data_IF_666972113107
#
_entry.id   IF_666972113107
#
_cell.length_a   1.000
_cell.length_b   1.000
_cell.length_c   1.000
_cell.angle_alpha   90.00
_cell.angle_beta   90.00
_cell.angle_gamma   90.00
#
_symmetry.space_group_name_H-M   'P 1'
#
loop_
_entity.id
_entity.type
_entity.pdbx_description
1 polymer ?
#
# COMPACT_ATOMS: atom_id res chain seq x y z
N UNK A 1 19.55 -18.49 16.38
CA UNK A 1 20.62 -17.59 15.96
C UNK A 1 20.71 -17.85 14.61
N UNK A 2 20.16 -17.03 13.78
CA UNK A 2 20.71 -17.36 12.07
C UNK A 2 22.55 -16.18 12.26
N UNK A 3 23.26 -16.83 12.40
CA UNK A 3 24.32 -16.38 11.72
C UNK A 3 24.41 -15.83 10.35
N UNK A 4 24.34 -14.36 10.37
CA UNK A 4 24.40 -13.41 9.23
C UNK A 4 25.66 -13.55 8.96
N UNK A 5 26.38 -14.26 7.87
CA UNK A 5 27.55 -14.29 7.17
C UNK A 5 28.06 -12.90 6.73
N UNK A 6 28.64 -12.30 7.45
CA UNK A 6 28.86 -10.73 7.25
C UNK A 6 28.68 -10.11 6.11
N UNK A 7 29.40 -10.72 5.05
CA UNK A 7 30.04 -10.44 3.49
C UNK A 7 29.11 -10.47 2.57
N UNK A 8 27.92 -10.96 2.34
CA UNK A 8 26.89 -10.84 1.53
C UNK A 8 25.99 -9.97 1.30
N UNK A 9 25.44 -9.13 0.37
CA UNK A 9 24.21 -8.03 0.56
C UNK A 9 22.98 -8.90 0.91
N UNK A 10 22.26 -8.95 1.72
CA UNK A 10 20.69 -9.00 1.80
C UNK A 10 19.89 -9.39 0.81
N UNK A 11 19.56 -10.00 -0.09
CA UNK A 11 18.59 -10.16 -1.12
C UNK A 11 17.01 -10.46 -0.39
N UNK A 12 15.97 -8.82 -0.77
CA UNK A 12 14.91 -8.52 -1.03
C UNK A 12 14.21 -8.89 -2.08
N UNK A 13 13.50 -9.85 -2.25
CA UNK A 13 12.57 -9.87 -3.02
C UNK A 13 11.00 -9.13 -2.64
N UNK A 14 10.70 -8.01 -3.25
CA UNK A 14 9.29 -7.18 -3.15
C UNK A 14 8.91 -7.46 -3.79
N UNK A 15 6.98 -7.72 -3.17
CA UNK A 15 6.06 -8.20 -4.35
C UNK A 15 4.85 -7.39 -4.05
N UNK A 16 4.61 -6.35 -4.73
CA UNK A 16 3.63 -5.69 -5.00
C UNK A 16 2.19 -6.25 -6.21
N UNK A 17 1.07 -5.21 -6.29
CA UNK A 17 -0.18 -5.92 -7.28
C UNK A 17 0.75 -4.92 -8.84
N UNK A 18 0.79 -3.66 -8.10
CA UNK A 18 1.23 -2.60 -9.35
C UNK A 18 3.02 -1.85 -8.55
N UNK A 19 3.27 -0.97 -9.73
CA UNK A 19 4.23 0.33 -9.73
C UNK A 19 3.60 1.21 -8.90
N UNK A 20 4.36 2.13 -8.45
CA UNK A 20 4.22 3.56 -7.98
C UNK A 20 3.34 4.36 -8.69
N UNK A 21 3.74 4.16 -10.14
CA UNK A 21 2.96 5.24 -11.55
C UNK A 21 1.33 4.67 -11.08
N UNK A 22 0.78 3.55 -10.90
CA UNK A 22 -0.45 3.26 -10.68
C UNK A 22 -1.26 4.32 -9.85
N UNK A 23 -0.46 5.14 -8.76
CA UNK A 23 -0.94 5.87 -8.23
C UNK A 23 -2.10 5.43 -7.07
N UNK A 24 -1.66 4.14 -6.17
CA UNK A 24 -2.11 3.31 -5.30
C UNK A 24 -1.49 4.10 -4.43
N UNK A 25 -2.19 3.97 -3.29
CA UNK A 25 -1.26 4.30 -1.77
C UNK A 25 0.03 2.74 -1.26
N UNK A 26 -0.87 2.18 -1.24
CA UNK A 26 -0.02 0.59 -1.04
C UNK A 26 1.59 0.50 -2.08
N UNK A 27 1.36 1.00 -3.33
CA UNK A 27 2.35 0.77 -4.10
C UNK A 27 3.41 2.13 -3.98
N UNK A 28 3.13 3.28 -3.98
CA UNK A 28 3.69 4.54 -3.32
C UNK A 28 4.50 4.44 -2.25
N UNK A 29 3.90 3.69 -0.76
CA UNK A 29 4.85 3.77 0.56
C UNK A 29 5.63 2.33 0.01
N UNK A 30 5.42 1.17 -0.80
CA UNK A 30 6.40 0.08 -1.16
C UNK A 30 7.61 0.70 -1.57
N UNK A 31 7.70 1.58 -2.70
CA UNK A 31 8.34 2.23 -3.71
C UNK A 31 9.43 2.78 -2.36
N UNK A 32 8.60 3.88 -1.75
CA UNK A 32 9.44 4.93 -0.80
C UNK A 32 10.26 4.10 0.06
N UNK A 33 9.73 3.39 0.71
CA UNK A 33 9.91 2.14 1.49
C UNK A 33 11.69 1.44 0.94
N UNK A 34 11.46 0.73 -0.24
CA UNK A 34 12.21 -0.28 -0.85
C UNK A 34 13.13 1.00 -1.69
N UNK A 35 13.19 2.40 -2.10
CA UNK A 35 14.18 3.20 -2.23
C UNK A 35 15.11 4.03 -1.17
N UNK A 36 14.41 3.80 0.46
CA UNK A 36 14.94 3.92 1.24
C UNK A 36 15.77 3.03 1.94
N UNK A 37 15.56 1.72 1.88
CA UNK A 37 16.10 0.55 1.81
C UNK A 37 17.30 0.57 1.14
N UNK A 38 17.30 0.74 -0.19
CA UNK A 38 18.10 0.18 -1.03
C UNK A 38 19.34 1.02 -0.75
N UNK A 39 19.12 2.40 -0.02
CA UNK A 39 20.37 3.64 0.13
C UNK A 39 20.96 2.65 1.51
N UNK A 40 20.53 1.78 2.12
CA UNK A 40 21.33 0.54 3.16
C UNK A 40 22.10 -0.32 2.73
N UNK A 41 23.40 -0.04 2.58
CA UNK A 41 24.75 -0.68 1.41
C UNK A 41 24.85 -1.98 1.56
N UNK A 42 23.89 -2.76 2.60
CA UNK A 42 24.03 -3.81 2.14
C UNK A 42 22.97 -4.72 1.80
N UNK A 43 21.74 -4.10 1.54
CA UNK A 43 20.66 -4.63 0.76
C UNK A 43 20.66 -4.48 -0.88
N UNK A 44 20.19 -5.78 -1.32
CA UNK A 44 19.91 -5.91 -2.52
C UNK A 44 17.87 -5.91 -2.64
N UNK A 45 17.36 -5.60 -3.77
CA UNK A 45 16.27 -5.92 -3.85
C UNK A 45 16.09 -5.83 -5.07
N UNK A 46 15.05 -6.89 -5.43
CA UNK A 46 14.39 -7.25 -6.53
C UNK A 46 12.52 -7.02 -6.37
N UNK A 47 12.33 -6.05 -6.88
CA UNK A 47 10.76 -5.58 -7.22
C UNK A 47 10.08 -6.43 -8.12
N UNK A 48 9.17 -7.22 -8.20
CA UNK A 48 7.78 -8.05 -9.23
C UNK A 48 6.67 -7.22 -8.70
N UNK A 49 6.48 -6.69 -10.09
CA UNK A 49 4.56 -5.78 -9.89
C UNK A 49 4.36 -5.63 -11.19
N UNK A 50 3.24 -5.93 -11.26
CA UNK A 50 2.64 -6.23 -12.79
C UNK A 50 3.15 -4.59 -13.95
N UNK A 51 2.82 -5.00 -15.26
CA UNK A 51 3.74 -4.14 -16.12
C UNK A 51 2.74 -3.53 -16.80
N UNK A 52 2.16 -2.82 -16.12
CA UNK A 52 0.27 -2.17 -16.12
C UNK A 52 0.92 -0.64 -16.90
N UNK A 53 1.74 0.04 -15.94
CA UNK A 53 2.27 1.16 -15.51
C UNK A 53 4.10 0.94 -15.76
N UNK A 54 4.43 2.53 -16.31
CA UNK A 54 5.83 2.48 -16.07
C UNK A 54 6.56 2.35 -14.62
N UNK A 55 7.60 1.69 -14.38
CA UNK A 55 8.15 1.14 -13.60
C UNK A 55 9.47 1.86 -13.08
N UNK A 56 9.77 2.33 -11.54
CA UNK A 56 11.13 3.17 -11.62
C UNK A 56 12.23 2.69 -12.45
N UNK A 57 12.88 3.35 -12.71
CA UNK A 57 14.69 3.26 -13.20
C UNK A 57 15.71 3.96 -12.41
N UNK A 58 16.47 3.16 -12.84
CA UNK A 58 17.81 3.55 -12.24
C UNK A 58 17.90 3.96 -10.53
N UNK A 59 17.57 3.15 -9.89
CA UNK A 59 17.49 3.09 -8.20
C UNK A 59 18.54 2.47 -8.33
N UNK A 60 20.20 2.55 -7.35
CA UNK A 60 20.79 1.76 -7.27
C UNK A 60 20.11 0.49 -6.11
N UNK A 61 20.82 -0.86 -6.25
CA UNK A 61 20.47 -1.97 -5.56
C UNK A 61 19.65 -2.16 -5.38
N UNK A 62 18.00 -1.62 -6.41
CA UNK A 62 16.85 -1.83 -6.66
C UNK A 62 16.41 -2.09 -7.96
N UNK A 63 16.34 -3.05 -8.38
CA UNK A 63 15.64 -3.88 -9.79
C UNK A 63 14.18 -4.32 -9.84
N UNK A 64 13.87 -3.54 -10.73
CA UNK A 64 12.43 -3.44 -11.13
C UNK A 64 12.25 -5.07 -11.62
N UNK A 65 11.26 -5.99 -11.65
CA UNK A 65 11.41 -7.13 -12.67
C UNK A 65 9.35 -6.43 -13.06
N UNK A 66 9.46 -6.38 -14.29
CA UNK A 66 7.54 -5.80 -14.49
C UNK A 66 7.36 -6.99 -14.87
N UNK A 67 5.62 -7.48 -14.91
CA UNK A 67 5.38 -9.10 -15.11
C UNK A 67 4.74 -8.42 -15.59
N UNK A 68 4.43 -9.81 -16.80
CA UNK A 68 3.34 -9.68 -17.86
C UNK A 68 1.96 -10.32 -16.91
N UNK A 69 1.06 -9.16 -17.23
CA UNK A 69 -0.21 -9.21 -16.22
C UNK A 69 -1.49 -8.88 -17.34
N UNK A 70 -3.09 -9.62 -16.66
CA UNK A 70 -4.46 -8.91 -17.55
C UNK A 70 -4.66 -8.05 -16.29
N UNK A 71 -4.90 -6.87 -16.90
CA UNK A 71 -5.67 -6.02 -16.08
C UNK A 71 -7.60 -5.48 -16.29
N UNK A 72 -8.01 -6.80 -16.68
CA UNK A 72 -8.99 -6.80 -17.12
C UNK A 72 -10.30 -6.83 -16.02
N UNK A 73 -10.36 -6.94 -14.62
CA UNK A 73 -10.82 -6.69 -13.49
C UNK A 73 -10.94 -5.56 -13.12
N UNK A 74 -9.91 -4.59 -13.12
CA UNK A 74 -9.77 -3.08 -12.88
C UNK A 74 -10.51 -2.32 -14.13
N UNK A 75 -10.15 -2.68 -15.24
CA UNK A 75 -11.44 -2.16 -16.32
C UNK A 75 -12.33 -2.68 -16.66
N UNK A 76 -12.83 -3.16 -15.96
CA UNK A 76 -14.56 -3.78 -15.92
C UNK A 76 -15.13 -3.54 -14.51
N UNK A 77 -14.48 -3.72 -13.87
CA UNK A 77 -14.87 -3.42 -12.23
C UNK A 77 -14.46 -2.36 -11.42
N UNK A 78 -13.56 -2.03 -11.83
CA UNK A 78 -12.13 -0.60 -10.99
C UNK A 78 -11.85 -1.65 -10.17
N UNK A 79 -11.75 -2.73 -9.80
CA UNK A 79 -11.49 -3.18 -8.62
C UNK A 79 -9.72 -3.52 -9.19
N UNK A 80 -8.68 -3.12 -8.53
CA UNK A 80 -7.18 -3.12 -8.36
C UNK A 80 -6.44 -4.27 -8.45
N UNK A 81 -7.05 -5.42 -9.29
CA UNK A 81 -6.82 -6.69 -9.20
C UNK A 81 -5.90 -7.32 -10.54
N UNK A 82 -4.69 -7.19 -10.82
CA UNK A 82 -3.93 -7.89 -11.73
C UNK A 82 -3.91 -9.08 -11.83
N UNK A 83 -4.64 -9.99 -12.66
CA UNK A 83 -4.04 -11.35 -13.17
C UNK A 83 -2.64 -11.33 -13.78
N UNK A 84 -1.33 -12.12 -13.22
CA UNK A 84 0.25 -12.03 -13.88
C UNK A 84 -0.41 -13.94 -14.13
N UNK A 85 0.38 -13.65 -15.55
CA UNK A 85 0.59 -14.88 -17.10
C UNK A 85 1.39 -15.88 -16.12
N UNK A 86 1.58 -17.24 -16.44
CA UNK A 86 2.15 -18.57 -16.44
C UNK A 86 3.46 -18.18 -16.15
N UNK A 87 3.83 -17.54 -17.22
CA UNK A 87 5.12 -16.99 -17.45
C UNK A 87 5.77 -15.99 -16.01
N UNK A 88 5.08 -15.21 -15.92
CA UNK A 88 5.37 -14.04 -14.71
C UNK A 88 5.73 -15.31 -13.66
N UNK A 89 4.35 -16.27 -13.05
CA UNK A 89 4.76 -16.91 -12.14
C UNK A 89 5.83 -17.73 -12.22
N UNK A 90 6.23 -18.58 -13.38
CA UNK A 90 7.64 -19.04 -13.11
C UNK A 90 8.98 -18.65 -12.95
N UNK A 91 8.71 -17.23 -13.21
CA UNK A 91 9.29 -15.61 -12.69
C UNK A 91 9.61 -16.05 -11.42
N UNK A 92 8.34 -15.75 -10.93
CA UNK A 92 8.25 -15.43 -9.30
C UNK A 92 8.92 -16.68 -8.32
N UNK A 93 8.47 -18.16 -8.97
CA UNK A 93 9.20 -18.97 -8.56
C UNK A 93 10.64 -18.49 -8.26
N UNK A 94 11.24 -18.49 -9.42
CA UNK A 94 12.91 -18.17 -9.53
C UNK A 94 13.29 -17.00 -8.63
N UNK A 95 12.71 -15.86 -8.52
CA UNK A 95 12.78 -14.67 -7.79
C UNK A 95 12.89 -15.05 -6.13
N UNK A 96 11.70 -16.28 -5.93
CA UNK A 96 12.26 -16.62 -4.11
C UNK A 96 12.71 -17.31 -4.34
N UNK A 97 13.26 -17.81 -5.06
CA UNK A 97 14.74 -19.04 -4.80
C UNK A 97 15.96 -18.36 -4.92
N UNK A 98 16.07 -16.86 -5.23
CA UNK A 98 17.16 -16.28 -5.10
C UNK A 98 17.43 -15.62 -3.70
N UNK A 99 16.17 -14.79 -3.35
CA UNK A 99 15.74 -14.49 -2.31
C UNK A 99 16.55 -14.92 -0.79
N UNK A 100 16.52 -14.16 0.09
CA UNK A 100 16.54 -14.13 1.54
C UNK A 100 15.56 -14.31 2.32
N UNK A 101 15.03 -13.08 1.82
CA UNK A 101 13.56 -12.52 2.82
C UNK A 101 12.99 -12.34 1.55
N UNK A 102 11.04 -12.96 1.84
CA UNK A 102 10.07 -11.75 0.69
C UNK A 102 9.51 -11.36 1.30
N UNK A 103 8.97 -10.23 1.36
CA UNK A 103 7.99 -8.88 1.57
C UNK A 103 7.22 -8.36 0.83
N UNK A 104 6.07 -9.05 0.96
CA UNK A 104 4.53 -8.65 0.73
C UNK A 104 3.83 -7.18 0.93
N UNK A 105 3.46 -6.87 -0.04
CA UNK A 105 2.46 -5.56 0.62
C UNK A 105 0.94 -6.26 0.53
N UNK A 106 0.59 -6.18 1.14
CA UNK A 106 -1.03 -6.65 1.61
C UNK A 106 -0.74 -8.29 1.35
N UNK A 107 -1.92 -9.05 1.38
CA UNK A 107 -2.29 -10.40 1.38
C UNK A 107 -3.18 -10.88 0.32
N UNK A 108 -4.01 -10.23 -0.63
CA UNK A 108 -5.35 -10.74 -0.69
C UNK A 108 -4.95 -10.39 -2.43
N UNK A 109 -3.74 -9.93 -2.96
CA UNK A 109 -3.06 -10.16 -4.70
C UNK A 109 -3.04 -11.41 -4.47
N UNK A 110 -3.15 -11.73 -5.90
CA UNK A 110 -2.43 -12.74 -7.00
C UNK A 110 -1.48 -13.24 -6.54
N UNK A 111 -0.77 -12.39 -6.93
CA UNK A 111 1.00 -12.42 -7.08
C UNK A 111 1.32 -12.27 -5.45
N UNK A 112 0.70 -11.91 -4.35
CA UNK A 112 1.47 -12.32 -3.10
C UNK A 112 0.65 -13.75 -3.02
N UNK A 113 -0.30 -14.08 -3.11
CA UNK A 113 -1.00 -15.45 -2.97
C UNK A 113 0.10 -16.48 -2.69
N UNK A 114 0.56 -16.39 -4.54
CA UNK A 114 1.55 -17.26 -5.26
C UNK A 114 3.02 -17.11 -4.93
N UNK A 115 3.77 -16.12 -3.88
CA UNK A 115 4.83 -15.52 -3.31
C UNK A 115 4.50 -16.40 -2.10
N UNK A 116 3.89 -15.81 -1.63
CA UNK A 116 3.12 -16.93 -0.16
C UNK A 116 3.93 -18.23 0.54
N UNK A 117 3.10 -18.92 -0.75
CA UNK A 117 2.66 -20.34 -1.36
C UNK A 117 3.85 -20.66 -1.92
N UNK A 118 5.19 -19.92 -2.73
CA UNK A 118 6.22 -20.63 -3.04
C UNK A 118 7.72 -20.43 -2.27
N UNK A 119 7.26 -19.36 -0.82
CA UNK A 119 8.01 -18.91 0.11
C UNK A 119 7.71 -20.28 0.85
N UNK A 120 6.60 -20.61 1.50
CA UNK A 120 6.47 -21.66 2.00
C UNK A 120 6.83 -22.66 1.52
N UNK A 121 7.07 -23.24 -0.15
CA UNK A 121 7.36 -24.37 -0.05
C UNK A 121 9.38 -24.68 -0.19
N UNK A 122 9.45 -23.68 -0.61
CA UNK A 122 11.14 -22.95 -0.47
C UNK A 122 11.83 -22.89 0.68
N UNK A 123 11.06 -22.95 1.41
CA UNK A 123 11.30 -22.34 3.06
C UNK A 123 11.96 -20.84 3.34
N UNK A 124 11.73 -20.24 2.94
CA UNK A 124 11.99 -18.30 2.46
C UNK A 124 11.44 -17.75 3.62
N UNK A 125 12.01 -17.29 4.09
CA UNK A 125 11.07 -16.13 5.18
C UNK A 125 10.42 -15.15 4.65
N UNK A 126 9.60 -14.92 5.24
CA UNK A 126 8.50 -14.00 4.70
C UNK A 126 8.17 -12.94 5.52
N UNK A 127 7.42 -11.65 5.16
CA UNK A 127 7.23 -10.76 6.07
C UNK A 127 6.08 -9.89 5.17
N UNK A 128 4.99 -9.92 6.07
CA UNK A 128 3.68 -9.00 5.07
C UNK A 128 3.40 -7.80 5.91
N UNK A 129 3.09 -6.96 5.18
CA UNK A 129 3.07 -5.40 5.40
C UNK A 129 1.67 -5.57 5.31
N UNK A 130 0.55 -5.44 6.21
CA UNK A 130 -0.40 -5.24 5.54
C UNK A 130 -1.46 -3.87 5.61
N UNK A 131 -1.77 -3.42 4.28
CA UNK A 131 -2.53 -2.17 4.47
C UNK A 131 -3.78 -2.05 4.46
N UNK A 132 -4.94 -3.10 3.99
CA UNK A 132 -6.30 -2.82 4.44
C UNK A 132 -6.80 -3.99 4.61
N UNK A 133 -7.37 -3.73 6.00
CA UNK A 133 -8.71 -4.27 6.87
C UNK A 133 -9.55 -4.45 6.17
N UNK A 134 -11.02 -4.13 6.97
CA UNK A 134 -11.94 -3.55 6.41
C UNK A 134 -12.09 -2.93 5.46
N UNK A 135 -13.24 -3.55 4.18
CA UNK A 135 -13.71 -1.96 3.25
C UNK A 135 -15.29 -2.24 3.38
N UNK A 136 -15.72 -0.84 3.48
CA UNK A 136 -17.11 -1.27 3.48
C UNK A 136 -17.54 -0.67 2.00
N UNK A 137 -17.99 -1.86 1.69
CA UNK A 137 -18.56 -1.82 0.42
C UNK A 137 -19.88 -2.02 0.29
N UNK A 138 -20.86 -0.87 -0.42
CA UNK A 138 -22.14 -0.85 -0.61
C UNK A 138 -22.66 -2.42 -0.59
N UNK A 139 -22.07 -3.11 -1.77
CA UNK A 139 -22.81 -4.46 -1.91
C UNK A 139 -22.16 -5.23 -0.62
N UNK A 140 -23.47 -5.91 0.20
CA UNK A 140 -23.74 -6.69 1.12
C UNK A 140 -22.49 -8.06 0.66
N UNK A 141 -23.21 -8.46 -0.45
CA UNK A 141 -21.64 -9.95 -1.03
C UNK A 141 -20.71 -9.63 -1.29
N UNK A 142 -19.81 -8.49 -1.49
CA UNK A 142 -18.49 -7.91 -1.90
C UNK A 142 -18.19 -7.67 -0.12
N UNK A 143 -19.00 -7.22 0.56
CA UNK A 143 -19.01 -7.10 2.48
C UNK A 143 -18.37 -8.59 2.80
N UNK A 144 -19.15 -9.32 2.61
CA UNK A 144 -19.69 -10.74 3.04
C UNK A 144 -18.17 -11.63 2.58
N UNK A 145 -18.14 -11.32 1.21
CA UNK A 145 -17.17 -12.34 0.53
C UNK A 145 -15.76 -11.50 0.97
N UNK A 146 -15.03 -10.29 1.36
CA UNK A 146 -14.29 -9.24 1.49
C UNK A 146 -13.82 -10.15 2.93
N UNK A 147 -14.94 -10.58 4.02
CA UNK A 147 -15.04 -10.71 5.27
C UNK A 147 -14.55 -12.42 5.07
N UNK A 148 -15.20 -13.01 4.39
CA UNK A 148 -14.49 -14.32 4.29
C UNK A 148 -13.08 -15.11 3.87
N UNK A 149 -12.46 -14.15 2.90
CA UNK A 149 -11.70 -13.78 2.65
C UNK A 149 -10.18 -13.43 3.41
N UNK A 150 -10.75 -12.08 4.01
CA UNK A 150 -9.63 -11.62 5.00
C UNK A 150 -10.02 -13.38 6.46
N UNK A 151 -11.01 -13.64 6.69
CA UNK A 151 -10.64 -14.68 7.66
C UNK A 151 -10.25 -15.90 7.35
N UNK A 152 -10.39 -16.00 6.34
CA UNK A 152 -9.97 -17.41 5.70
C UNK A 152 -8.60 -17.77 5.46
N UNK A 153 -8.14 -16.85 3.98
CA UNK A 153 -6.88 -16.41 3.09
C UNK A 153 -5.76 -15.68 3.91
N UNK A 154 -7.06 -14.57 4.04
CA UNK A 154 -6.07 -13.29 4.65
C UNK A 154 -5.26 -13.46 6.45
N UNK A 155 -6.10 -14.49 7.25
CA UNK A 155 -5.33 -14.54 8.74
C UNK A 155 -4.20 -16.09 8.71
N UNK A 156 -4.77 -17.00 7.88
CA UNK A 156 -3.87 -17.66 7.38
C UNK A 156 -2.71 -17.34 7.01
N UNK A 157 -2.53 -16.41 5.89
CA UNK A 157 -1.39 -15.92 5.40
C UNK A 157 -0.33 -15.49 6.61
N UNK A 158 -1.14 -14.48 6.70
CA UNK A 158 -0.66 -13.39 8.04
C UNK A 158 0.02 -14.24 9.43
N UNK A 159 -0.84 -14.91 10.09
CA UNK A 159 -0.23 -16.37 10.62
C UNK A 159 0.92 -16.95 10.46
N UNK A 160 0.98 -17.51 9.51
CA UNK A 160 2.03 -17.94 9.09
C UNK A 160 3.22 -17.38 8.25
N UNK A 161 3.61 -16.02 8.54
CA UNK A 161 4.62 -14.64 7.85
C UNK A 161 5.59 -15.35 8.90
N UNK A 162 6.78 -14.77 9.07
CA UNK A 162 7.89 -14.82 10.16
C UNK A 162 7.56 -13.25 10.54
N UNK A 163 6.87 -12.55 10.53
CA UNK A 163 6.31 -11.23 10.70
C UNK A 163 5.44 -10.66 10.35
N UNK A 164 4.53 -10.18 10.81
CA UNK A 164 3.71 -8.98 10.56
C UNK A 164 3.52 -7.95 10.57
N UNK A 165 3.54 -6.95 9.49
CA UNK A 165 3.53 -5.57 9.68
C UNK A 165 2.25 -4.77 9.62
N UNK A 166 1.57 -4.17 10.44
CA UNK A 166 -0.08 -3.29 9.77
C UNK A 166 0.82 -1.73 9.85
N UNK A 167 0.18 -1.33 9.39
CA UNK A 167 0.25 0.46 8.41
C UNK A 167 -0.74 1.26 9.84
N UNK A 168 -1.66 0.36 10.86
CA UNK A 168 -2.47 1.11 11.66
C UNK A 168 -2.75 0.56 12.76
N UNK A 169 -3.11 0.78 13.88
CA UNK A 169 -3.56 0.34 15.22
C UNK A 169 -5.12 -0.64 14.31
N UNK A 170 -6.34 0.47 13.64
CA UNK A 170 -7.47 -0.01 13.02
C UNK A 170 -7.93 -1.48 12.43
N UNK A 171 -6.50 -1.49 11.96
CA UNK A 171 -6.17 -2.58 10.64
C UNK A 171 -5.97 -3.47 11.39
N UNK A 172 -4.60 -3.61 12.24
CA UNK A 172 -4.31 -4.85 13.15
C UNK A 172 -5.20 -4.92 13.76
N UNK A 173 -5.67 -4.92 14.68
CA UNK A 173 -6.67 -4.88 15.63
C UNK A 173 -7.95 -5.71 14.75
N UNK A 174 -8.48 -5.36 13.64
CA UNK A 174 -9.36 -5.98 13.14
C UNK A 174 -8.70 -7.86 12.72
N UNK A 175 -7.96 -7.77 12.36
CA UNK A 175 -6.90 -9.09 12.46
C UNK A 175 -6.83 -9.63 13.67
N UNK A 176 -6.64 -9.28 14.44
CA UNK A 176 -5.78 -9.93 15.91
C UNK A 176 -7.06 -10.10 16.73
N UNK A 177 -8.35 -9.80 16.97
CA UNK A 177 -9.41 -9.60 17.78
C UNK A 177 -9.65 -10.90 17.25
N UNK A 178 -9.28 -11.43 15.62
CA UNK A 178 -10.39 -12.78 15.04
C UNK A 178 -8.94 -14.08 15.08
N UNK A 179 -8.01 -13.68 15.58
CA UNK A 179 -6.55 -14.94 15.54
C UNK A 179 -5.43 -14.59 16.42
N UNK A 180 -5.01 -15.54 16.75
CA UNK A 180 -3.63 -15.83 17.68
C UNK A 180 -2.14 -15.26 16.45
N UNK A 181 -1.68 -14.62 16.41
CA UNK A 181 -0.54 -14.71 15.54
C UNK A 181 0.82 -15.48 16.29
N UNK A 182 1.56 -16.15 15.37
CA UNK A 182 2.16 -17.17 16.14
C UNK A 182 3.92 -16.18 16.80
N UNK A 183 4.08 -14.86 16.02
CA UNK A 183 4.96 -13.76 16.52
C UNK A 183 4.06 -12.85 16.91
N UNK A 184 4.28 -11.86 18.16
CA UNK A 184 3.86 -10.88 18.47
C UNK A 184 3.69 -9.52 16.72
N UNK A 185 3.02 -9.09 16.60
CA UNK A 185 2.64 -8.23 14.92
C UNK A 185 3.06 -6.72 15.33
N UNK A 186 3.79 -6.00 14.31
CA UNK A 186 4.13 -4.84 14.59
C UNK A 186 3.29 -4.03 13.85
N UNK A 187 3.45 -2.71 14.57
CA UNK A 187 2.63 -1.71 14.23
C UNK A 187 3.83 -0.33 13.45
N UNK A 188 3.76 -0.45 12.19
CA UNK A 188 4.64 0.48 11.64
C UNK A 188 4.12 1.49 10.60
N UNK A 189 3.42 2.72 11.19
CA UNK A 189 2.59 3.50 10.33
C UNK A 189 3.61 3.83 8.88
N UNK A 190 3.07 4.57 7.68
CA UNK A 190 3.18 4.64 6.99
C UNK A 190 4.47 6.15 6.89
N UNK A 191 5.02 6.42 6.45
CA UNK A 191 5.87 7.68 6.36
C UNK A 191 4.94 9.07 5.51
N UNK A 192 5.39 10.24 5.66
CA UNK A 192 4.82 10.76 4.49
C UNK A 192 6.66 12.01 4.64
N UNK A 193 6.00 12.26 3.37
CA UNK A 193 7.68 12.88 2.61
C UNK A 193 7.51 14.74 3.30
N UNK A 194 8.67 14.87 4.26
CA UNK A 194 9.35 15.65 5.05
C UNK A 194 9.47 17.05 4.20
N UNK A 195 9.89 16.86 3.11
CA UNK A 195 10.37 18.22 2.27
C UNK A 195 9.51 18.40 1.57
N UNK A 196 8.07 17.72 1.38
CA UNK A 196 6.85 18.55 0.84
C UNK A 196 6.00 18.79 1.60
N UNK A 197 5.77 18.03 3.16
CA UNK A 197 5.24 18.51 4.44
C UNK A 197 5.47 18.93 5.30
N UNK A 198 5.67 20.41 4.92
CA UNK A 198 6.23 21.19 5.91
C UNK A 198 5.35 22.18 6.36
N UNK A 199 5.26 22.40 8.05
CA UNK A 199 4.54 23.81 8.58
C UNK A 199 5.02 24.87 7.99
N UNK A 200 4.01 25.37 7.27
CA UNK A 200 5.09 26.75 6.67
C UNK A 200 4.41 28.34 7.77
N UNK A 201 5.06 29.54 7.31
CA UNK A 201 5.10 30.54 8.52
C UNK A 201 3.83 30.78 8.22
N UNK A 202 3.14 31.94 9.36
CA UNK A 202 1.64 32.65 8.82
C UNK A 202 1.76 33.38 7.61
N UNK A 203 2.83 34.12 7.52
CA UNK A 203 2.96 35.11 6.60
C UNK A 203 2.33 34.57 5.07
N UNK A 204 3.41 33.07 5.23
CA UNK A 204 3.18 32.16 3.38
C UNK A 204 2.00 31.80 3.49
N UNK A 205 0.74 31.39 4.95
CA UNK A 205 -0.32 30.54 4.94
C UNK A 205 -1.16 31.51 4.17
N UNK A 206 -0.99 33.17 4.95
CA UNK A 206 -1.69 34.13 4.01
C UNK A 206 -1.13 34.81 2.62
N UNK A 207 -0.29 34.61 2.33
CA UNK A 207 -0.21 34.27 0.67
C UNK A 207 -0.93 33.16 -0.05
N UNK A 208 -0.69 32.19 0.19
CA UNK A 208 -0.57 30.76 -0.20
C UNK A 208 -2.92 30.92 -0.23
N UNK A 209 -3.37 31.94 0.90
CA UNK A 209 -4.60 31.63 0.59
C UNK A 209 -5.02 32.78 -0.03
N UNK A 210 -4.55 33.71 -0.59
CA UNK A 210 -4.71 34.96 -1.31
C UNK A 210 -4.49 34.33 -2.24
N UNK A 211 -3.45 33.58 -3.33
CA UNK A 211 -3.42 32.89 -4.58
C UNK A 211 -4.28 32.14 -4.91
N UNK A 212 -5.25 31.42 -3.75
CA UNK A 212 -5.93 30.27 -3.90
C UNK A 212 -7.53 31.10 -3.52
N UNK A 213 -7.70 32.61 -3.83
CA UNK A 213 -8.91 32.82 -3.65
C UNK A 213 -9.57 32.29 -2.39
N UNK A 214 -8.64 32.12 -1.05
CA UNK A 214 -9.07 31.69 0.19
C UNK A 214 -9.53 33.32 1.01
N UNK A 215 -10.82 32.53 2.14
CA UNK A 215 -10.86 33.48 2.97
C UNK A 215 -9.44 33.67 4.51
N UNK A 216 -9.35 35.19 4.44
CA UNK A 216 -7.87 35.05 5.41
C UNK A 216 -8.25 35.12 6.90
N UNK A 217 -9.62 35.37 7.06
CA UNK A 217 -10.09 35.13 8.36
C UNK A 217 -10.80 34.26 8.55
N UNK A 218 -11.70 33.55 7.98
CA UNK A 218 -12.43 32.26 8.13
C UNK A 218 -11.70 31.21 8.44
N UNK A 219 -12.20 30.04 9.20
CA UNK A 219 -11.34 28.40 9.21
C UNK A 219 -11.71 27.73 7.46
N UNK A 220 -10.85 26.93 6.78
CA UNK A 220 -10.63 26.33 6.23
C UNK A 220 -10.32 24.95 6.48
N UNK A 221 -11.54 24.31 5.72
CA UNK A 221 -11.54 22.25 5.93
C UNK A 221 -11.34 21.85 4.52
N UNK A 222 -9.83 21.52 4.29
CA UNK A 222 -9.69 21.20 3.12
C UNK A 222 -9.68 19.45 3.47
N UNK A 223 -10.02 19.06 2.38
CA UNK A 223 -10.00 17.80 2.15
C UNK A 223 -9.60 17.13 1.13
N UNK A 224 -8.48 16.29 1.11
CA UNK A 224 -7.48 15.69 0.04
C UNK A 224 -7.42 14.03 -0.43
N UNK A 225 -7.98 13.53 -1.17
CA UNK A 225 -8.26 12.37 -1.41
C UNK A 225 -8.67 11.72 -2.35
N UNK A 226 -8.43 10.46 -2.96
CA UNK A 226 -9.61 9.79 -4.16
C UNK A 226 -11.04 10.48 -3.71
N UNK A 227 -11.90 10.63 -4.53
CA UNK A 227 -13.42 10.98 -4.62
C UNK A 227 -13.45 9.29 -5.19
N UNK A 228 -13.46 8.61 -3.42
CA UNK A 228 -14.18 6.87 -3.92
C UNK A 228 -15.20 7.27 -2.20
N UNK A 229 -15.85 5.97 -1.91
CA UNK A 229 -16.92 5.68 -1.44
C UNK A 229 -16.27 5.65 -0.20
N UNK A 230 -15.03 4.94 0.35
CA UNK A 230 -14.58 4.12 1.26
C UNK A 230 -13.63 5.82 1.74
N UNK A 231 -13.52 7.22 1.13
CA UNK A 231 -12.64 8.29 1.49
C UNK A 231 -14.23 9.37 1.94
N UNK A 232 -15.23 9.16 1.87
CA UNK A 232 -16.62 10.13 1.76
C UNK A 232 -17.74 10.23 0.42
N UNK A 233 -17.17 9.78 -0.54
CA UNK A 233 -18.83 9.55 -1.23
C UNK A 233 -19.62 9.93 -0.98
N UNK A 234 -20.66 10.94 -1.54
CA UNK A 234 -21.93 11.19 -1.49
C UNK A 234 -22.59 11.87 -0.19
N UNK A 235 -21.53 11.50 1.31
CA UNK A 235 -22.12 12.35 2.46
C UNK A 235 -21.53 13.85 2.45
N UNK A 236 -20.00 13.52 2.01
CA UNK A 236 -18.99 14.95 2.25
C UNK A 236 -19.35 15.94 1.69
N UNK A 237 -19.78 15.59 0.06
CA UNK A 237 -20.19 16.42 -0.99
C UNK A 237 -21.09 16.79 -0.76
N UNK A 238 -22.55 16.79 -0.02
CA UNK A 238 -23.64 17.76 -0.42
C UNK A 238 -24.03 18.93 0.96
N UNK A 239 -22.83 18.94 1.69
CA UNK A 239 -22.63 20.13 2.08
C UNK A 239 -21.50 21.22 1.82
N UNK A 240 -21.34 21.07 0.26
CA UNK A 240 -20.73 21.97 -0.42
C UNK A 240 -21.34 22.76 -1.24
N UNK A 241 -23.02 23.44 -1.36
CA UNK A 241 -23.64 24.30 -1.77
C UNK A 241 -24.29 24.75 -0.37
N UNK A 242 -24.05 25.62 0.55
CA UNK A 242 -25.14 26.36 0.86
C UNK A 242 -23.84 27.86 0.87
N UNK A 243 -24.12 28.94 0.37
CA UNK A 243 -24.34 30.08 0.54
C UNK A 243 -22.82 30.90 1.03
N UNK A 244 -22.05 31.69 0.00
CA UNK A 244 -21.48 32.89 0.32
C UNK A 244 -22.76 33.58 0.97
N UNK A 245 -22.67 33.43 2.62
CA UNK A 245 -23.03 34.34 3.56
C UNK A 245 -22.71 35.53 3.44
N UNK A 246 -22.46 36.47 2.59
CA UNK A 246 -22.19 37.87 2.99
C UNK A 246 -23.04 38.45 3.64
N UNK A 247 -22.92 38.50 5.18
CA UNK A 247 -23.26 39.80 5.70
C UNK A 247 -22.94 41.05 5.14
N UNK A 248 -23.67 41.84 4.48
CA UNK A 248 -23.92 43.18 3.90
C UNK A 248 -24.35 43.88 2.98
N UNK A 249 -25.93 44.21 4.46
CA UNK A 249 -26.84 44.86 4.12
C UNK A 249 -27.61 45.67 2.46
N UNK A 250 -29.04 45.15 2.75
CA UNK A 250 -29.90 45.67 1.87
C UNK A 250 -30.17 47.13 1.88
N UNK A 251 -29.39 47.59 1.11
CA UNK A 251 -30.36 48.98 0.23
C UNK A 251 -30.42 49.01 -1.28
#
# INVERSE_FOLDING_TARGET
MIYLKKSQPIAILLVTHYYPMHRGGIEIVAGKLAESLSKIGNIEINWMASNVDPHPIDIPRLQCLPMKASNIIEEKLHLPYPFWSLPSLVKLWRAVQWADVIHLHDYLYMSNIFAFLFAKIQHKPLVITQHIGFIPYKSAFLKKLLSFLNETIGIEMLKRANQTIFISEVVQKYFTDKACFRCPTLMIPNGVDTEIFIPVKEEQRQQIRQELGLSLELPILLFVGRFVEKKGGSSVCVMQWTGVIGDGTLM
#
